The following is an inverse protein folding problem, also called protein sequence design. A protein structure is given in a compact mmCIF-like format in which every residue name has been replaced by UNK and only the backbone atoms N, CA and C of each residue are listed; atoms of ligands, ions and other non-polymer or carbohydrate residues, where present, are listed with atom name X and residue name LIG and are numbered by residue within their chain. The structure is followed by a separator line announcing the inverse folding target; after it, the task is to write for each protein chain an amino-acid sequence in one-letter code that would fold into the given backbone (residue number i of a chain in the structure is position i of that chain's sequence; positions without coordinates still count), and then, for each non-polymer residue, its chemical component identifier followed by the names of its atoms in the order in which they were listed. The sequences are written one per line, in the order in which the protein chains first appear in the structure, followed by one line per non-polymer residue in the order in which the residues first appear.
data_IF_037094663475
#
_entry.id   IF_037094663475
#
_cell.length_a   1.000
_cell.length_b   1.000
_cell.length_c   1.000
_cell.angle_alpha   90.00
_cell.angle_beta   90.00
_cell.angle_gamma   90.00
#
_symmetry.space_group_name_H-M   'P 1'
#
loop_
_entity.id
_entity.type
_entity.pdbx_description
1 polymer ?
#
# COMPACT_ATOMS: atom_id res chain seq x y z
N UNK A 1 15.93 10.25 0.41
CA UNK A 1 14.19 9.80 -0.15
C UNK A 1 13.45 8.63 0.28
N UNK A 2 12.69 7.76 1.25
CA UNK A 2 12.53 6.52 1.35
C UNK A 2 11.89 6.17 0.80
N UNK A 3 11.16 4.88 -0.07
CA UNK A 3 10.08 4.60 -0.89
C UNK A 3 9.83 3.68 -0.04
N UNK A 4 8.34 3.54 0.59
CA UNK A 4 7.84 2.11 0.81
C UNK A 4 6.47 1.92 -0.11
N UNK A 5 7.01 -0.12 -0.78
CA UNK A 5 6.29 -0.50 -1.74
C UNK A 5 5.55 -1.88 -0.97
N UNK A 6 4.30 -2.09 -1.39
CA UNK A 6 3.39 -3.49 -0.90
C UNK A 6 2.90 -3.79 -1.92
N UNK A 7 3.08 -4.82 -2.61
CA UNK A 7 2.96 -5.92 -3.68
C UNK A 7 1.75 -6.71 -2.92
N UNK A 8 0.59 -6.90 -4.11
CA UNK A 8 -0.06 -7.96 -3.83
C UNK A 8 -1.21 -8.00 -4.81
N UNK A 9 -1.54 -9.39 -4.90
CA UNK A 9 -2.62 -10.38 -6.14
C UNK A 9 -3.80 -9.91 -5.63
N UNK A 10 -4.57 -9.76 -6.32
CA UNK A 10 -6.21 -9.75 -6.52
C UNK A 10 -6.71 -10.77 -7.10
N UNK A 11 -7.29 -11.70 -7.10
CA UNK A 11 -8.69 -12.36 -7.88
C UNK A 11 -9.30 -11.38 -8.82
N UNK A 12 -9.22 -11.53 -10.30
CA UNK A 12 -9.80 -11.36 -11.14
C UNK A 12 -11.45 -10.95 -11.10
N UNK A 13 -11.94 -9.83 -11.29
CA UNK A 13 -13.09 -10.05 -11.08
C UNK A 13 -13.32 -8.94 -9.48
N UNK A 14 -12.31 -8.82 -8.64
CA UNK A 14 -12.66 -7.96 -7.51
C UNK A 14 -11.48 -6.79 -7.93
N UNK A 15 -11.21 -6.09 -8.80
CA UNK A 15 -10.29 -5.59 -8.78
C UNK A 15 -11.36 -3.98 -7.88
N UNK A 16 -12.24 -3.75 -8.67
CA UNK A 16 -12.99 -2.45 -8.07
C UNK A 16 -13.43 -2.56 -6.82
N UNK A 17 -13.75 -3.88 -6.26
CA UNK A 17 -14.26 -4.07 -4.61
C UNK A 17 -12.38 -3.19 -3.78
N UNK A 18 -11.30 -3.72 -4.43
CA UNK A 18 -10.05 -3.50 -3.72
C UNK A 18 -10.31 -2.30 -3.72
N UNK A 19 -10.65 -1.14 -5.20
CA UNK A 19 -10.37 -0.05 -4.99
C UNK A 19 -10.94 0.78 -4.19
N UNK A 20 -12.33 0.53 -4.32
CA UNK A 20 -13.10 1.19 -3.52
C UNK A 20 -12.60 0.85 -1.85
N UNK A 21 -12.13 -0.21 -1.37
CA UNK A 21 -11.70 -0.29 -0.08
C UNK A 21 -10.65 0.58 0.08
N UNK A 22 -9.55 0.84 -0.66
CA UNK A 22 -8.70 1.76 -0.72
C UNK A 22 -9.13 2.93 -0.62
N UNK A 23 -10.19 3.13 -1.66
CA UNK A 23 -10.27 4.51 -1.57
C UNK A 23 -10.62 5.23 -0.47
N UNK A 24 -11.97 4.54 0.24
CA UNK A 24 -12.65 4.65 1.24
C UNK A 24 -11.51 4.35 2.81
N UNK A 25 -11.03 4.08 2.84
CA UNK A 25 -9.93 3.93 3.93
C UNK A 25 -9.20 5.23 4.24
N UNK A 26 -9.17 5.30 5.89
CA UNK A 26 -8.29 6.84 6.17
C UNK A 26 -7.29 6.16 6.65
N UNK A 27 -5.96 6.63 5.99
CA UNK A 27 -4.97 6.30 6.22
C UNK A 27 -4.36 7.79 7.13
N UNK A 28 -4.98 8.72 7.31
CA UNK A 28 -4.25 9.89 7.71
C UNK A 28 -2.44 10.11 7.48
N UNK A 29 -2.44 10.03 6.18
CA UNK A 29 -1.05 9.84 5.65
C UNK A 29 -0.78 11.45 5.65
N UNK A 30 -1.45 12.29 4.90
CA UNK A 30 -0.76 13.48 4.99
C UNK A 30 -0.73 14.33 5.83
N UNK A 31 -1.28 13.91 7.33
CA UNK A 31 -1.09 14.52 8.84
C UNK A 31 0.50 13.44 9.02
N UNK A 32 0.87 13.09 8.75
CA UNK A 32 1.90 12.29 8.93
C UNK A 32 3.42 13.35 8.79
N UNK A 33 4.53 13.41 9.60
CA UNK A 33 5.53 14.19 9.39
C UNK A 33 6.32 13.39 8.13
N UNK A 34 6.71 14.03 7.04
CA UNK A 34 7.83 13.66 6.20
C UNK A 34 7.31 12.94 4.90
N UNK A 35 5.87 12.81 5.11
CA UNK A 35 4.85 11.89 4.24
C UNK A 35 5.24 12.98 2.89
N UNK A 36 5.37 12.24 1.49
CA UNK A 36 5.79 13.08 0.46
C UNK A 36 4.41 12.75 -0.49
N UNK A 37 4.15 11.45 -0.43
CA UNK A 37 3.32 10.78 -1.55
C UNK A 37 2.50 9.10 -1.62
N UNK A 38 1.74 9.02 -2.22
CA UNK A 38 0.85 8.01 -1.70
C UNK A 38 0.16 7.48 -3.43
N UNK A 39 0.46 6.30 -4.07
CA UNK A 39 -0.33 5.75 -4.81
C UNK A 39 -0.57 4.18 -5.12
N UNK A 40 -1.81 4.32 -5.35
CA UNK A 40 -2.08 2.64 -5.72
C UNK A 40 -1.53 2.51 -7.24
N UNK A 41 -1.09 1.42 -7.11
CA UNK A 41 -0.74 1.05 -8.70
C UNK A 41 -1.57 -0.33 -8.99
N UNK A 42 -1.67 -0.56 -10.06
CA UNK A 42 -2.77 -1.36 -10.87
C UNK A 42 -1.76 -2.02 -12.02
N UNK A 43 -1.30 -3.16 -11.96
CA UNK A 43 -0.75 -4.03 -13.00
C UNK A 43 -1.88 -5.10 -14.00
N UNK A 44 -1.69 -5.47 -14.83
CA UNK A 44 -2.64 -6.37 -16.02
C UNK A 44 -2.96 -7.59 -14.93
N UNK A 45 -3.98 -8.10 -15.88
CA UNK A 45 -4.37 -9.04 -15.26
C UNK A 45 -4.03 -10.62 -16.21
N UNK A 46 -3.44 -11.66 -15.30
CA UNK A 46 -2.56 -12.72 -16.02
C UNK A 46 -3.58 -13.66 -15.32
N UNK A 47 -3.50 -15.15 -15.60
CA UNK A 47 -4.00 -16.09 -15.50
C UNK A 47 -5.08 -16.24 -14.46
N UNK A 48 -5.86 -15.32 -14.32
CA UNK A 48 -6.83 -14.68 -13.02
C UNK A 48 -6.40 -14.12 -11.84
N UNK A 49 -5.45 -13.34 -12.33
CA UNK A 49 -4.59 -12.40 -11.37
C UNK A 49 -4.47 -11.02 -11.17
N UNK A 50 -4.74 -10.27 -10.75
CA UNK A 50 -4.32 -9.06 -10.80
C UNK A 50 -3.75 -8.41 -9.86
N UNK A 51 -2.47 -7.70 -10.43
CA UNK A 51 -1.40 -7.10 -9.52
C UNK A 51 -1.70 -5.98 -9.54
N UNK A 52 -1.44 -5.44 -7.32
CA UNK A 52 -1.57 -4.38 -7.57
C UNK A 52 -0.39 -3.66 -6.53
N UNK A 53 -0.14 -2.64 -6.11
CA UNK A 53 1.13 -2.23 -5.45
C UNK A 53 0.54 -1.19 -4.53
N UNK A 54 1.05 -0.78 -3.48
CA UNK A 54 0.72 0.70 -3.22
C UNK A 54 2.30 1.32 -2.90
N UNK A 55 2.08 2.30 -3.42
CA UNK A 55 3.48 3.02 -3.21
C UNK A 55 3.48 4.44 -2.57
N UNK A 56 4.25 4.21 -1.44
CA UNK A 56 4.53 5.67 -0.58
C UNK A 56 6.04 6.19 -0.39
N UNK A 57 5.92 7.37 -0.84
CA UNK A 57 7.33 8.28 -0.49
C UNK A 57 7.64 9.35 1.12
N UNK A 58 8.43 9.24 0.97
CA UNK A 58 8.71 9.83 2.40
C UNK A 58 10.08 10.24 2.63
N UNK A 59 10.20 11.42 3.35
CA UNK A 59 11.68 12.20 3.48
C UNK A 59 12.33 11.12 4.27
N UNK A 60 11.70 10.57 5.19
CA UNK A 60 13.41 9.74 5.79
C UNK A 60 12.21 8.02 5.93
N UNK A 61 13.50 7.17 6.19
CA UNK A 61 12.75 5.85 6.94
C UNK A 61 12.39 5.68 8.14
N UNK A 62 12.51 6.76 9.12
CA UNK A 62 12.47 6.83 10.26
C UNK A 62 10.82 7.63 10.17
N UNK A 63 10.73 8.31 8.84
CA UNK A 63 9.42 9.24 8.76
C UNK A 63 8.14 8.28 8.91
N UNK A 64 8.65 6.79 7.68
CA UNK A 64 7.84 5.88 7.81
C UNK A 64 7.71 4.87 8.64
N UNK A 65 8.73 4.69 9.28
CA UNK A 65 8.97 3.27 10.41
C UNK A 65 7.68 4.65 11.19
N UNK A 66 7.69 5.98 11.74
CA UNK A 66 6.64 6.40 12.70
C UNK A 66 5.62 6.42 12.47
N UNK A 67 5.19 5.85 11.01
CA UNK A 67 3.99 5.90 10.05
C UNK A 67 3.31 4.65 10.88
N UNK A 68 4.05 3.41 10.67
CA UNK A 68 3.61 1.86 10.80
C UNK A 68 3.49 1.66 12.23
N UNK A 69 3.82 2.53 13.33
CA UNK A 69 4.09 2.59 14.86
C UNK A 69 2.56 3.28 15.53
N UNK A 70 1.68 4.13 14.13
CA UNK A 70 0.77 4.85 14.55
C UNK A 70 -0.54 3.69 14.63
N UNK A 71 -1.75 4.57 15.18
CA UNK A 71 -3.50 3.57 14.93
C UNK A 71 -3.64 3.80 14.11
N UNK A 72 -3.53 5.25 13.18
CA UNK A 72 -4.11 5.22 11.79
C UNK A 72 -3.83 3.89 10.83
N UNK A 73 -2.26 3.56 11.18
CA UNK A 73 -1.46 2.36 10.24
C UNK A 73 -2.31 1.11 10.86
N UNK A 74 -2.54 0.65 12.38
CA UNK A 74 -3.16 -0.77 12.62
C UNK A 74 -4.74 -0.51 12.23
N UNK A 75 -5.43 0.93 12.19
CA UNK A 75 -6.97 0.97 11.82
C UNK A 75 -6.77 0.58 10.00
N UNK A 76 -6.14 0.83 9.61
CA UNK A 76 -6.19 0.74 8.14
C UNK A 76 -5.74 -0.74 7.81
N UNK A 77 -4.86 -1.59 8.27
CA UNK A 77 -4.32 -2.86 8.49
C UNK A 77 -5.82 -3.67 8.64
N UNK A 78 -6.19 -3.47 9.89
CA UNK A 78 -7.51 -4.29 10.51
C UNK A 78 -8.02 -4.40 9.23
N UNK A 79 -8.78 -2.78 8.24
CA UNK A 79 -9.92 -2.86 7.36
C UNK A 79 -9.32 -3.90 6.22
N UNK A 80 -7.92 -3.91 5.65
CA UNK A 80 -7.42 -5.08 5.02
C UNK A 80 -7.43 -6.50 5.19
N UNK A 81 -7.34 -7.00 6.37
CA UNK A 81 -7.52 -8.44 7.20
C UNK A 81 -8.70 -8.74 7.48
N UNK A 82 -9.73 -8.38 7.12
CA UNK A 82 -11.22 -7.88 7.26
C UNK A 82 -11.73 -8.91 5.90
N UNK A 83 -10.78 -8.24 4.94
CA UNK A 83 -11.21 -8.57 3.44
C UNK A 83 -10.53 -9.72 2.78
N UNK A 84 -9.41 -10.27 3.71
CA UNK A 84 -8.61 -11.43 3.24
C UNK A 84 -9.10 -12.38 1.71
N UNK A 85 -10.41 -12.32 1.75
CA UNK A 85 -11.05 -13.25 0.67
C UNK A 85 -10.79 -12.31 -0.68
N UNK A 86 -10.05 -10.93 -0.76
CA UNK A 86 -9.98 -11.03 -2.10
C UNK A 86 -8.74 -10.91 -2.36
N UNK A 87 -7.41 -11.23 -1.54
CA UNK A 87 -6.26 -11.42 -1.94
C UNK A 87 -5.94 -12.85 -1.94
N UNK A 88 -5.08 -12.92 -3.09
CA UNK A 88 -3.94 -13.95 -3.52
C UNK A 88 -3.05 -14.46 -2.33
N UNK A 89 -2.59 -15.70 -1.65
CA UNK A 89 -1.28 -15.44 -1.44
C UNK A 89 -0.82 -14.23 -0.24
N UNK A 90 0.15 -14.06 0.41
CA UNK A 90 0.70 -13.12 1.12
C UNK A 90 0.96 -12.11 0.55
N UNK A 91 1.20 -10.63 1.26
CA UNK A 91 1.41 -9.41 0.36
C UNK A 91 2.73 -9.01 0.64
N UNK A 92 3.71 -8.35 -0.21
CA UNK A 92 4.79 -8.42 -0.51
C UNK A 92 5.57 -7.16 0.31
N UNK A 93 5.74 -6.45 0.88
CA UNK A 93 5.99 -5.16 1.27
C UNK A 93 7.60 -5.06 1.11
N UNK A 94 8.11 -4.07 0.07
CA UNK A 94 9.39 -3.68 -0.27
C UNK A 94 9.78 -2.24 0.38
N UNK A 95 10.88 -2.26 0.80
CA UNK A 95 11.28 -0.74 1.57
C UNK A 95 12.18 -0.54 0.52
N UNK A 96 12.16 0.55 0.19
CA UNK A 96 13.23 1.00 -0.91
C UNK A 96 13.99 2.39 -0.49
N UNK A 97 15.46 2.32 -0.86
CA UNK A 97 15.56 3.78 -0.41
C UNK A 97 16.21 4.22 -1.72
N UNK A 98 16.05 5.47 -2.55
CA UNK A 98 16.21 6.14 -3.26
C UNK A 98 17.56 6.44 -3.68
N UNK A 99 18.22 5.77 -4.41
CA UNK A 99 19.76 5.72 -4.76
C UNK A 99 20.22 6.75 -5.81
N UNK A 100 19.39 6.67 -7.05
CA UNK A 100 19.47 7.85 -8.24
C UNK A 100 18.30 8.65 -8.54
N UNK A 101 18.52 9.42 -8.92
CA UNK A 101 17.02 10.56 -9.72
C UNK A 101 18.22 11.35 -10.24
N UNK A 102 17.43 10.87 -11.86
CA UNK A 102 17.70 11.60 -13.24
C UNK A 102 17.30 13.08 -13.35
#
# INVERSE_FOLDING_TARGET
MFIAMNRFQIKKGKEELLEEIWRSRDTHLNEFPGFIEFNLLKGESVDGITLFASHTKWNSREDFENWTRSDAFRKAHKIANNNKDLYLGHQNLNALRLYYKT
#
